data_IF_242268338501
#
_entry.id   IF_242268338501
#
_cell.length_a   1.000
_cell.length_b   1.000
_cell.length_c   1.000
_cell.angle_alpha   90.00
_cell.angle_beta   90.00
_cell.angle_gamma   90.00
#
_symmetry.space_group_name_H-M   'P 1'
#
loop_
_entity.id
_entity.type
_entity.pdbx_description
1 polymer ?
#
# COMPACT_ATOMS: atom_id res chain seq x y z
N UNK A 1 -58.42 7.74 -27.59
CA UNK A 1 -57.22 6.86 -27.24
C UNK A 1 -58.21 6.07 -25.77
N UNK A 2 -57.32 4.52 -26.13
CA UNK A 2 -58.38 3.53 -25.13
C UNK A 2 -57.91 4.16 -23.88
N UNK A 3 -58.58 4.41 -23.21
CA UNK A 3 -58.79 4.24 -21.32
C UNK A 3 -57.55 3.28 -20.89
N UNK A 4 -57.70 1.99 -21.64
CA UNK A 4 -56.79 1.06 -20.85
C UNK A 4 -55.10 1.52 -21.11
N UNK A 5 -55.05 2.16 -22.42
CA UNK A 5 -53.53 2.74 -22.72
C UNK A 5 -53.27 4.10 -22.35
N UNK A 6 -54.17 5.00 -21.50
CA UNK A 6 -53.83 5.99 -21.09
C UNK A 6 -53.19 5.90 -19.89
N UNK A 7 -54.26 4.56 -18.91
CA UNK A 7 -53.66 4.42 -17.53
C UNK A 7 -52.35 3.62 -17.49
N UNK A 8 -51.89 3.18 -18.66
CA UNK A 8 -50.87 2.49 -18.86
C UNK A 8 -49.41 3.15 -19.13
N UNK A 9 -49.82 4.12 -19.81
CA UNK A 9 -48.82 5.30 -20.28
C UNK A 9 -48.51 6.26 -18.54
N UNK A 10 -49.86 6.77 -18.15
CA UNK A 10 -49.54 7.23 -16.52
C UNK A 10 -48.74 6.55 -15.47
N UNK A 11 -49.25 4.86 -15.69
CA UNK A 11 -48.71 4.18 -14.63
C UNK A 11 -46.98 4.26 -15.59
N UNK A 12 -46.87 3.79 -15.93
CA UNK A 12 -45.12 4.30 -16.95
C UNK A 12 -44.71 5.71 -16.56
N UNK A 13 -45.31 6.66 -16.74
CA UNK A 13 -44.75 8.01 -16.13
C UNK A 13 -44.40 8.22 -14.43
N UNK A 14 -45.34 7.48 -14.18
CA UNK A 14 -45.16 6.97 -12.82
C UNK A 14 -44.01 6.36 -11.57
N UNK A 15 -44.02 5.06 -12.69
CA UNK A 15 -42.94 4.38 -12.21
C UNK A 15 -41.72 4.93 -12.73
N UNK A 16 -41.15 5.41 -13.70
CA UNK A 16 -40.50 6.17 -14.41
C UNK A 16 -39.57 7.25 -13.20
N UNK A 17 -40.02 7.93 -12.67
CA UNK A 17 -40.01 8.92 -11.60
C UNK A 17 -39.46 8.55 -10.08
N UNK A 18 -39.89 7.06 -10.30
CA UNK A 18 -39.16 6.31 -8.69
C UNK A 18 -37.92 6.05 -8.75
N UNK A 19 -36.90 6.08 -10.42
CA UNK A 19 -35.61 5.69 -10.29
C UNK A 19 -35.16 6.86 -9.69
N UNK A 20 -34.51 6.45 -8.14
CA UNK A 20 -33.84 7.59 -7.62
C UNK A 20 -32.06 6.22 -7.77
N UNK A 21 -31.27 6.94 -8.54
CA UNK A 21 -30.03 6.28 -8.99
C UNK A 21 -29.30 6.86 -8.62
N UNK A 22 -29.25 7.96 -7.90
CA UNK A 22 -27.83 9.46 -7.92
C UNK A 22 -26.98 8.90 -6.87
N UNK A 23 -25.95 9.10 -6.88
CA UNK A 23 -24.69 9.42 -6.18
C UNK A 23 -25.04 10.77 -5.69
N UNK A 24 -25.13 11.15 -4.09
CA UNK A 24 -25.39 12.24 -3.80
C UNK A 24 -24.63 13.74 -4.33
N UNK A 25 -24.04 13.60 -5.41
CA UNK A 25 -22.92 14.72 -5.55
C UNK A 25 -24.26 15.99 -6.62
N UNK A 26 -25.28 15.55 -7.40
CA UNK A 26 -25.38 16.51 -8.14
C UNK A 26 -27.26 16.64 -7.22
N UNK A 27 -27.46 16.05 -6.14
CA UNK A 27 -28.74 16.36 -5.44
C UNK A 27 -28.42 17.04 -3.89
N UNK A 28 -27.30 17.07 -3.08
CA UNK A 28 -26.92 17.73 -2.45
C UNK A 28 -26.76 19.02 -1.82
N UNK A 29 -27.61 20.05 -0.75
CA UNK A 29 -27.84 20.98 -0.62
C UNK A 29 -26.99 21.69 0.07
N UNK A 30 -25.86 20.77 1.07
CA UNK A 30 -25.06 21.15 1.84
C UNK A 30 -23.59 20.18 1.29
N UNK A 31 -22.39 20.63 1.87
CA UNK A 31 -21.15 20.36 1.40
C UNK A 31 -20.97 18.93 1.99
N UNK A 32 -21.62 19.07 3.27
CA UNK A 32 -21.98 17.86 4.06
C UNK A 32 -22.37 16.15 3.52
N UNK A 33 -23.15 16.71 2.97
CA UNK A 33 -24.49 15.72 2.31
C UNK A 33 -23.66 14.87 1.14
N UNK A 34 -22.37 15.65 0.56
CA UNK A 34 -21.81 15.03 -0.66
C UNK A 34 -21.13 14.33 -0.36
N UNK A 35 -21.14 12.75 -1.09
CA UNK A 35 -20.56 11.60 -0.52
C UNK A 35 -21.02 10.64 0.44
N UNK A 36 -21.98 11.44 1.18
CA UNK A 36 -22.46 10.33 2.70
C UNK A 36 -23.49 9.41 1.49
N UNK A 37 -22.94 8.03 1.94
CA UNK A 37 -24.15 6.86 1.64
C UNK A 37 -25.35 6.70 2.49
N UNK A 38 -26.13 6.18 2.42
CA UNK A 38 -27.68 6.20 2.99
C UNK A 38 -27.32 5.05 3.69
N UNK A 39 -27.82 4.88 5.02
CA UNK A 39 -28.17 3.59 5.53
C UNK A 39 -28.50 2.36 4.89
N UNK A 40 -29.68 2.30 4.09
CA UNK A 40 -30.07 1.35 3.55
C UNK A 40 -28.80 0.63 2.43
N UNK A 41 -28.71 2.07 1.78
CA UNK A 41 -27.13 1.43 0.29
C UNK A 41 -25.85 0.86 1.14
N UNK A 42 -25.66 1.07 2.52
CA UNK A 42 -24.31 0.52 3.53
C UNK A 42 -24.89 -1.07 3.83
N UNK A 43 -25.91 -0.95 4.44
CA UNK A 43 -26.37 -2.39 4.14
C UNK A 43 -26.85 -3.57 2.88
N UNK A 44 -27.16 -2.79 1.89
CA UNK A 44 -26.92 -3.57 0.50
C UNK A 44 -25.15 -3.69 0.14
N UNK A 45 -24.82 -2.74 0.07
CA UNK A 45 -23.45 -2.56 0.04
C UNK A 45 -21.97 -3.81 0.26
N UNK A 46 -22.70 -4.30 1.37
CA UNK A 46 -22.04 -5.13 2.95
C UNK A 46 -20.13 -4.94 2.05
N UNK A 47 -19.90 -3.45 2.48
CA UNK A 47 -18.38 -3.55 2.21
C UNK A 47 -17.40 -3.45 3.27
N UNK A 48 -16.96 -4.86 2.64
CA UNK A 48 -15.99 -5.86 3.67
C UNK A 48 -14.55 -5.74 2.92
N UNK A 49 -13.28 -6.38 3.35
CA UNK A 49 -12.40 -6.85 2.45
C UNK A 49 -12.45 -8.31 2.38
N UNK A 50 -12.40 -8.72 1.38
CA UNK A 50 -12.84 -10.19 0.54
C UNK A 50 -12.19 -11.01 1.36
N UNK A 51 -12.64 -12.24 2.09
CA UNK A 51 -12.27 -13.08 3.03
C UNK A 51 -11.27 -13.98 1.80
N UNK A 52 -10.42 -14.75 2.43
CA UNK A 52 -9.79 -15.72 1.23
C UNK A 52 -10.23 -16.43 1.92
N UNK A 53 -10.19 -17.49 0.49
CA UNK A 53 -10.59 -18.61 0.48
C UNK A 53 -9.42 -19.50 1.36
N UNK A 54 -10.53 -20.73 1.91
CA UNK A 54 -9.73 -21.79 2.85
C UNK A 54 -9.22 -22.17 1.93
N UNK A 55 -7.19 -22.55 1.86
CA UNK A 55 -6.43 -23.46 1.27
C UNK A 55 -6.11 -24.59 2.71
N UNK A 56 -6.39 -25.62 2.81
CA UNK A 56 -5.90 -26.89 3.24
C UNK A 56 -3.87 -27.08 2.73
N UNK A 57 -3.19 -26.81 3.80
CA UNK A 57 -1.46 -27.49 3.38
C UNK A 57 -1.51 -28.54 2.37
N UNK A 58 -2.26 -29.37 2.78
CA UNK A 58 -2.34 -30.53 1.77
C UNK A 58 -2.99 -30.38 0.43
N UNK A 59 -3.29 -29.07 0.48
CA UNK A 59 -3.89 -28.84 -1.37
C UNK A 59 -2.87 -27.53 -1.74
N UNK A 60 -1.71 -27.54 -1.14
CA UNK A 60 -0.40 -26.86 -1.60
C UNK A 60 0.36 -27.77 -2.25
N UNK A 61 0.38 -27.32 -3.86
CA UNK A 61 1.40 -28.63 -4.38
C UNK A 61 2.81 -27.90 -4.58
N UNK A 62 2.68 -26.65 -5.09
CA UNK A 62 4.03 -26.21 -4.11
C UNK A 62 3.76 -24.83 -4.03
N UNK A 63 4.99 -23.98 -3.66
CA UNK A 63 4.88 -22.89 -3.00
C UNK A 63 5.99 -22.43 -2.69
N UNK A 64 6.44 -20.67 -2.97
CA UNK A 64 7.18 -20.00 -3.52
C UNK A 64 7.70 -19.12 -2.76
N UNK A 65 7.94 -18.47 -1.31
CA UNK A 65 8.17 -16.98 -0.91
C UNK A 65 9.18 -16.10 -1.79
N UNK A 66 8.36 -14.94 -2.10
CA UNK A 66 8.89 -14.07 -2.99
C UNK A 66 8.99 -12.57 -2.20
N UNK A 67 10.28 -11.72 -2.31
CA UNK A 67 9.80 -10.05 -1.50
C UNK A 67 10.38 -9.52 -2.91
N UNK A 68 9.58 -8.19 -2.86
CA UNK A 68 9.28 -7.34 -4.26
C UNK A 68 9.55 -5.75 -4.24
N UNK A 69 10.29 -4.89 -5.14
CA UNK A 69 10.33 -3.90 -4.49
C UNK A 69 9.40 -2.87 -5.14
N UNK A 70 8.68 -1.96 -4.80
CA UNK A 70 7.99 -1.62 -5.59
C UNK A 70 8.14 -0.42 -5.59
N UNK A 71 8.96 0.06 -6.86
CA UNK A 71 9.45 1.88 -6.78
C UNK A 71 8.32 2.42 -7.29
N UNK A 72 7.90 3.89 -6.05
CA UNK A 72 6.90 4.22 -6.42
C UNK A 72 7.00 5.69 -7.50
N UNK A 73 8.21 5.43 -8.20
CA UNK A 73 9.07 6.34 -8.96
C UNK A 73 7.90 5.87 -10.49
N UNK A 74 7.52 4.90 -10.49
CA UNK A 74 6.90 4.05 -11.78
C UNK A 74 5.65 4.39 -11.61
N UNK A 75 4.93 4.73 -12.99
CA UNK A 75 3.61 5.16 -13.17
C UNK A 75 2.55 4.10 -12.64
N UNK A 76 2.96 2.70 -13.25
CA UNK A 76 2.28 1.93 -12.45
C UNK A 76 1.82 2.39 -11.00
N UNK A 77 2.51 2.57 -10.19
CA UNK A 77 3.23 2.55 -8.89
C UNK A 77 2.27 3.98 -8.02
N UNK A 78 1.87 5.11 -8.97
CA UNK A 78 1.32 6.42 -8.39
C UNK A 78 -0.09 5.98 -7.42
N UNK A 79 -0.56 5.30 -7.66
CA UNK A 79 -1.97 4.98 -7.02
C UNK A 79 -1.78 4.95 -5.46
N UNK A 80 -0.31 4.33 -5.07
CA UNK A 80 -0.03 3.73 -4.10
C UNK A 80 1.19 5.12 -3.06
N UNK A 81 1.53 6.15 -4.13
CA UNK A 81 2.15 7.20 -3.88
C UNK A 81 1.44 8.74 -3.61
N UNK A 82 0.62 8.40 -4.51
CA UNK A 82 0.06 10.27 -4.55
C UNK A 82 -1.36 9.89 -2.93
N UNK A 83 -1.96 11.27 -2.38
CA UNK A 83 -1.23 12.65 -3.26
C UNK A 83 0.13 12.81 -1.82
N UNK A 84 1.09 13.63 -2.05
CA UNK A 84 1.74 13.97 -1.33
C UNK A 84 2.25 15.22 -0.24
N UNK A 85 1.11 15.98 -0.61
CA UNK A 85 0.75 16.91 0.11
C UNK A 85 -0.93 16.81 0.08
N UNK A 86 -0.85 16.46 1.92
CA UNK A 86 -2.52 16.42 2.54
C UNK A 86 -2.72 17.80 2.91
N UNK A 87 -2.33 18.87 3.00
CA UNK A 87 -2.98 20.58 3.68
C UNK A 87 -3.87 20.69 2.18
N UNK A 88 -3.95 20.72 1.32
CA UNK A 88 -4.82 21.39 0.80
C UNK A 88 -6.32 20.32 -0.28
N UNK A 89 -6.03 19.06 -0.02
CA UNK A 89 -6.71 17.42 -0.30
C UNK A 89 -7.81 17.41 0.74
N UNK A 90 -9.26 16.81 0.70
CA UNK A 90 -9.90 15.99 1.57
C UNK A 90 -9.62 15.17 2.01
N UNK A 91 -9.67 14.61 3.70
CA UNK A 91 -9.46 13.78 3.98
C UNK A 91 -9.86 12.22 3.33
N UNK A 92 -10.56 11.98 2.59
CA UNK A 92 -10.90 11.20 1.44
C UNK A 92 -9.52 10.74 1.08
N UNK A 93 -8.69 11.30 0.75
CA UNK A 93 -7.43 11.12 -0.04
C UNK A 93 -6.06 11.35 0.26
N UNK A 94 -5.14 9.86 0.83
CA UNK A 94 -4.31 9.95 1.69
C UNK A 94 -3.27 8.92 0.54
N UNK A 95 -2.22 9.01 0.97
CA UNK A 95 -1.36 8.12 0.56
C UNK A 95 -0.84 6.69 1.20
N UNK A 96 -0.82 5.58 0.51
CA UNK A 96 -0.21 4.58 1.65
C UNK A 96 0.09 4.21 2.76
N UNK A 97 0.91 5.65 2.54
CA UNK A 97 2.01 5.27 3.80
C UNK A 97 1.28 6.43 5.07
N UNK A 98 0.61 7.30 4.37
CA UNK A 98 0.05 8.21 5.32
C UNK A 98 -1.03 7.24 5.91
N UNK A 99 -2.01 6.78 5.18
CA UNK A 99 -2.98 5.73 5.64
C UNK A 99 -2.29 4.16 6.70
N UNK A 100 -1.61 3.73 6.47
CA UNK A 100 -0.35 2.88 7.55
C UNK A 100 -0.35 4.02 8.96
N UNK A 101 0.41 5.00 8.79
CA UNK A 101 0.98 5.82 9.83
C UNK A 101 -0.47 6.42 10.34
N UNK A 102 -1.17 7.00 10.16
CA UNK A 102 -2.67 6.97 10.49
C UNK A 102 -3.04 6.26 11.73
N UNK A 103 -3.06 4.74 10.56
CA UNK A 103 -3.82 4.06 11.60
C UNK A 103 -3.00 2.79 12.86
N UNK A 104 -1.74 3.07 12.55
CA UNK A 104 -0.74 3.03 13.17
C UNK A 104 -1.19 3.91 14.66
N UNK A 105 -0.70 5.19 14.58
CA UNK A 105 -1.03 6.32 15.53
C UNK A 105 -3.25 5.89 16.21
N UNK A 106 -3.79 5.80 15.71
CA UNK A 106 -5.29 5.60 16.07
C UNK A 106 -5.49 4.27 16.44
N UNK A 107 -4.21 3.33 16.46
CA UNK A 107 -4.26 1.93 17.15
C UNK A 107 -4.80 1.06 16.57
N UNK A 108 -5.57 1.45 15.04
CA UNK A 108 -6.09 -0.03 14.78
C UNK A 108 -4.70 -0.65 14.04
N UNK A 109 -3.62 -0.80 13.75
CA UNK A 109 -3.14 -1.73 13.80
C UNK A 109 -1.51 -1.81 14.62
N UNK A 110 -2.14 -2.47 15.30
CA UNK A 110 -1.71 -2.83 16.70
C UNK A 110 -0.02 -3.61 16.59
N UNK A 111 0.62 -4.46 15.90
CA UNK A 111 1.46 -5.12 15.74
C UNK A 111 2.52 -4.35 14.20
N UNK A 112 3.59 -3.98 14.72
CA UNK A 112 4.53 -3.37 13.91
C UNK A 112 6.08 -4.40 14.02
N UNK A 113 6.74 -4.77 12.85
CA UNK A 113 7.38 -5.44 12.99
C UNK A 113 9.05 -5.32 12.34
N UNK A 114 10.25 -5.42 12.83
CA UNK A 114 11.78 -4.68 12.50
C UNK A 114 12.04 -5.36 10.92
N UNK A 115 11.69 -6.57 11.13
CA UNK A 115 12.20 -7.65 9.84
C UNK A 115 10.51 -8.62 9.09
N UNK A 116 10.68 -8.57 8.16
CA UNK A 116 9.89 -9.24 7.31
C UNK A 116 9.78 -10.80 7.28
N UNK A 117 10.06 -11.60 8.67
CA UNK A 117 9.53 -12.42 9.11
C UNK A 117 8.79 -12.43 10.39
N UNK A 118 8.93 -11.23 10.77
CA UNK A 118 7.75 -10.78 11.68
C UNK A 118 8.21 -11.61 13.76
N UNK A 119 9.38 -11.39 13.37
CA UNK A 119 10.30 -11.93 14.81
C UNK A 119 9.80 -11.26 15.90
N UNK A 120 10.24 -9.87 15.52
CA UNK A 120 10.31 -8.74 17.00
C UNK A 120 9.44 -7.47 16.24
N UNK A 121 8.66 -7.44 17.29
CA UNK A 121 7.69 -6.01 17.56
C UNK A 121 8.33 -5.04 17.80
N UNK A 122 7.80 -4.14 16.93
CA UNK A 122 8.92 -2.40 17.48
C UNK A 122 7.34 -1.74 17.63
N UNK A 123 7.88 -0.71 18.52
CA UNK A 123 6.55 0.52 19.20
C UNK A 123 7.05 1.75 18.57
N UNK A 124 5.93 2.61 18.72
CA UNK A 124 5.78 3.90 17.63
C UNK A 124 7.15 4.50 17.97
N UNK A 125 7.44 4.41 19.81
CA UNK A 125 9.33 5.25 19.96
C UNK A 125 9.84 4.46 19.58
N UNK A 126 10.08 3.22 19.17
CA UNK A 126 11.78 2.77 18.35
C UNK A 126 11.24 3.09 16.83
N UNK A 127 10.23 3.97 16.73
CA UNK A 127 10.22 4.29 15.08
C UNK A 127 10.87 6.05 14.99
N UNK A 128 10.54 6.79 16.02
CA UNK A 128 10.70 8.05 15.72
C UNK A 128 11.69 8.11 15.94
N UNK A 129 13.16 7.16 16.72
CA UNK A 129 14.48 7.56 16.54
C UNK A 129 14.72 7.31 14.86
N UNK A 130 14.22 6.12 13.78
CA UNK A 130 14.75 5.98 12.42
C UNK A 130 13.81 7.33 11.70
N UNK A 131 12.44 7.84 12.09
CA UNK A 131 11.88 8.45 11.34
C UNK A 131 12.18 9.94 11.46
N UNK A 132 12.66 10.36 12.54
CA UNK A 132 13.25 12.04 12.57
C UNK A 132 14.96 11.85 12.88
N UNK A 133 15.05 13.56 12.45
CA UNK A 133 16.35 13.74 12.33
C UNK A 133 16.37 14.87 13.22
N UNK A 134 17.00 15.11 14.64
CA UNK A 134 16.91 15.92 14.89
C UNK A 134 18.65 17.25 15.03
N UNK A 135 18.76 17.86 14.37
CA UNK A 135 20.26 18.07 13.44
C UNK A 135 20.57 19.98 14.11
N UNK A 136 21.58 20.56 14.25
CA UNK A 136 21.95 21.39 15.39
C UNK A 136 22.80 22.16 14.28
N UNK A 137 22.30 23.84 13.86
CA UNK A 137 23.45 24.30 13.79
C UNK A 137 24.50 24.82 14.08
N UNK A 138 25.60 25.13 13.35
CA UNK A 138 27.10 25.29 14.30
C UNK A 138 26.82 26.73 14.94
N UNK A 139 25.79 27.53 14.50
CA UNK A 139 25.56 29.11 15.65
C UNK A 139 24.45 28.17 16.55
N UNK A 140 24.02 27.00 16.87
CA UNK A 140 23.28 27.02 18.17
C UNK A 140 24.55 25.96 18.76
N UNK A 141 25.89 25.22 18.46
CA UNK A 141 26.94 25.11 18.90
C UNK A 141 27.70 26.13 19.83
N UNK A 142 27.98 26.77 19.01
CA UNK A 142 28.48 28.00 19.36
C UNK A 142 27.53 28.75 21.04
N UNK A 143 26.61 29.08 20.77
CA UNK A 143 25.09 29.75 21.88
C UNK A 143 25.58 28.56 22.57
N UNK A 144 25.47 27.14 22.85
CA UNK A 144 25.73 26.03 24.06
C UNK A 144 27.04 26.25 24.39
N UNK A 145 27.99 26.44 23.61
CA UNK A 145 29.44 26.87 24.87
C UNK A 145 29.30 28.04 25.16
N UNK A 146 28.71 29.16 25.06
CA UNK A 146 29.06 30.16 25.99
C UNK A 146 27.40 30.30 26.75
N UNK A 147 26.33 30.44 26.65
CA UNK A 147 25.52 30.07 27.34
C UNK A 147 24.64 29.27 28.31
N UNK A 148 25.27 27.92 27.74
CA UNK A 148 25.19 26.46 28.20
C UNK A 148 23.42 25.80 28.13
N UNK A 149 22.63 27.11 26.69
CA UNK A 149 21.38 26.60 26.47
C UNK A 149 21.65 27.10 24.82
N UNK A 150 20.60 26.09 23.79
CA UNK A 150 20.42 26.13 22.44
C UNK A 150 19.09 26.28 22.12
N UNK A 151 18.83 27.64 21.67
CA UNK A 151 17.76 27.89 21.28
C UNK A 151 17.24 27.22 20.31
N UNK A 152 15.48 26.77 20.56
CA UNK A 152 14.55 26.26 19.53
C UNK A 152 14.69 26.50 17.84
N UNK A 153 15.20 27.62 17.74
CA UNK A 153 15.04 28.07 16.62
C UNK A 153 16.54 27.84 15.66
N UNK A 154 18.05 26.93 16.74
CA UNK A 154 18.89 26.54 15.91
C UNK A 154 18.67 25.04 15.74
N UNK A 155 17.63 24.41 15.73
CA UNK A 155 17.23 22.83 16.02
C UNK A 155 16.45 22.95 14.87
N UNK A 156 16.56 22.24 13.49
CA UNK A 156 16.14 21.63 12.58
C UNK A 156 16.24 20.65 12.84
N UNK A 157 14.34 19.78 13.16
CA UNK A 157 13.71 18.70 12.78
C UNK A 157 13.71 18.47 11.16
N UNK A 158 13.84 17.25 11.07
CA UNK A 158 13.55 16.35 9.45
C UNK A 158 12.80 15.25 10.15
N UNK A 159 11.36 14.64 9.95
CA UNK A 159 11.19 13.81 9.95
C UNK A 159 10.56 13.32 8.90
N UNK A 160 10.20 12.01 8.35
CA UNK A 160 10.06 11.29 7.47
C UNK A 160 8.31 11.54 7.00
N UNK A 161 8.22 12.03 5.77
CA UNK A 161 6.49 12.27 5.37
C UNK A 161 6.89 11.54 4.20
N UNK A 162 5.07 11.42 3.60
CA UNK A 162 5.08 10.21 2.69
C UNK A 162 5.82 11.08 1.53
N UNK A 163 6.52 12.01 1.18
CA UNK A 163 7.37 12.52 0.33
C UNK A 163 8.62 11.80 -0.20
N UNK A 164 9.16 11.43 1.63
CA UNK A 164 10.52 11.10 1.37
C UNK A 164 10.22 8.89 1.32
N UNK A 165 9.00 8.94 1.15
CA UNK A 165 9.01 6.94 0.88
C UNK A 165 8.99 6.89 -0.70
N UNK A 166 10.48 6.19 -1.16
CA UNK A 166 11.04 5.81 -2.07
C UNK A 166 10.24 4.49 -2.89
N UNK A 167 10.00 3.52 -2.40
CA UNK A 167 9.48 1.73 -2.43
C UNK A 167 8.59 1.57 -1.24
N UNK A 168 8.17 0.29 -1.39
CA UNK A 168 7.05 -0.36 -0.58
C UNK A 168 8.27 -1.83 -0.82
N UNK A 169 8.44 -2.50 0.00
CA UNK A 169 8.74 -3.62 0.25
C UNK A 169 7.77 -4.86 0.15
N UNK A 170 7.37 -5.68 -0.59
CA UNK A 170 6.24 -6.71 -0.30
C UNK A 170 6.86 -8.00 0.25
N UNK A 171 6.24 -8.81 1.04
CA UNK A 171 6.20 -10.15 1.01
C UNK A 171 4.88 -11.00 0.83
N UNK A 172 5.45 -11.70 -0.04
CA UNK A 172 4.29 -12.67 -0.53
C UNK A 172 4.41 -13.83 -0.65
N UNK A 173 3.37 -14.73 -1.12
CA UNK A 173 3.87 -16.10 -1.47
C UNK A 173 2.87 -16.84 -2.60
N UNK A 174 3.73 -16.92 -3.44
CA UNK A 174 3.08 -18.14 -4.57
C UNK A 174 3.09 -19.45 -4.11
N UNK A 175 1.65 -19.82 -4.65
CA UNK A 175 1.36 -21.62 -4.34
C UNK A 175 0.00 -21.69 -5.24
N UNK A 176 0.50 -23.31 -5.55
CA UNK A 176 -0.33 -23.85 -6.80
C UNK A 176 -1.50 -24.47 -5.82
N UNK A 177 -2.59 -24.20 -5.83
CA UNK A 177 -4.00 -24.94 -4.96
C UNK A 177 -4.32 -26.24 -6.36
N UNK A 178 -4.13 -27.31 -5.47
CA UNK A 178 -4.56 -28.29 -6.44
C UNK A 178 -6.18 -28.45 -6.60
N UNK A 179 -6.81 -27.63 -5.81
CA UNK A 179 -8.48 -27.81 -5.76
C UNK A 179 -8.69 -27.30 -7.17
N UNK A 180 -8.47 -26.11 -7.60
CA UNK A 180 -8.47 -25.45 -8.25
C UNK A 180 -7.28 -25.02 -9.68
N UNK A 181 -6.54 -26.07 -9.67
CA UNK A 181 -5.37 -25.55 -10.56
C UNK A 181 -5.09 -24.68 -10.71
N UNK A 182 -4.69 -23.93 -10.44
CA UNK A 182 -4.67 -22.08 -10.50
C UNK A 182 -3.19 -21.61 -9.51
N UNK A 183 -2.50 -20.84 -10.00
CA UNK A 183 -1.64 -20.70 -8.95
C UNK A 183 -1.69 -19.16 -8.53
N UNK A 184 -1.76 -18.66 -7.12
CA UNK A 184 -2.46 -17.93 -6.60
C UNK A 184 -1.20 -16.95 -5.43
N UNK A 185 -1.74 -15.87 -5.36
CA UNK A 185 -0.63 -15.37 -4.78
C UNK A 185 -1.14 -14.94 -3.43
N UNK A 186 -0.59 -14.65 -2.25
CA UNK A 186 -0.81 -14.19 -1.00
C UNK A 186 -0.29 -13.12 -0.73
N UNK A 187 -0.63 -12.18 -0.13
CA UNK A 187 0.15 -11.35 0.25
C UNK A 187 0.54 -11.43 1.78
N UNK A 188 1.27 -11.08 2.20
CA UNK A 188 2.07 -11.43 3.67
C UNK A 188 2.38 -10.62 4.55
N UNK A 189 3.13 -9.48 3.55
CA UNK A 189 3.84 -8.11 4.46
C UNK A 189 3.69 -7.09 3.47
N UNK A 190 3.83 -6.12 4.22
CA UNK A 190 4.25 -4.54 3.32
C UNK A 190 4.83 -3.79 4.41
N UNK A 191 6.31 -3.19 4.01
CA UNK A 191 6.70 -1.84 4.52
C UNK A 191 7.08 -1.29 3.33
N UNK A 192 6.88 -0.26 4.03
CA UNK A 192 7.10 1.39 3.51
C UNK A 192 8.73 1.68 3.81
N UNK A 193 9.18 2.11 2.49
CA UNK A 193 10.78 2.25 2.56
C UNK A 193 11.11 3.60 2.21
N UNK A 194 12.32 4.23 2.83
CA UNK A 194 12.64 5.68 2.39
C UNK A 194 14.15 5.51 2.42
N UNK A 195 15.02 6.34 2.25
CA UNK A 195 16.09 6.23 3.19
C UNK A 195 16.33 7.26 4.12
N UNK A 196 17.66 6.78 4.54
CA UNK A 196 18.13 7.41 6.02
C UNK A 196 17.70 8.31 6.30
N UNK A 197 17.60 8.87 7.21
CA UNK A 197 16.77 10.23 7.91
C UNK A 197 18.37 11.56 7.99
N UNK A 198 19.27 10.29 8.28
CA UNK A 198 20.93 10.79 8.41
C UNK A 198 21.16 11.38 6.75
N UNK A 199 20.46 10.79 5.56
CA UNK A 199 21.25 10.88 4.57
C UNK A 199 20.15 11.18 3.49
N UNK A 200 18.82 12.14 3.38
CA UNK A 200 18.14 12.44 3.04
C UNK A 200 18.62 13.69 2.19
N UNK A 201 19.36 14.99 2.63
CA UNK A 201 19.91 15.59 2.09
C UNK A 201 21.55 15.45 1.48
N UNK A 202 22.20 13.63 1.36
CA UNK A 202 23.03 13.89 0.86
C UNK A 202 22.76 13.72 -0.92
N UNK A 203 24.00 14.03 -1.36
CA UNK A 203 24.16 14.23 -3.19
C UNK A 203 24.63 12.80 -3.43
N UNK A 204 24.96 11.79 -2.71
CA UNK A 204 25.24 10.90 -2.80
C UNK A 204 24.25 9.55 -3.01
N UNK A 205 24.26 8.84 -4.12
CA UNK A 205 23.13 8.08 -4.57
C UNK A 205 23.21 6.86 -3.72
N UNK A 206 24.75 6.48 -3.50
CA UNK A 206 24.39 5.11 -2.94
C UNK A 206 23.95 5.48 -1.07
N UNK A 207 23.59 6.52 -0.41
CA UNK A 207 22.53 6.64 0.64
C UNK A 207 21.49 7.07 0.36
N UNK A 208 21.18 6.80 -0.90
CA UNK A 208 19.43 6.64 -1.13
C UNK A 208 18.84 5.59 -1.21
N UNK A 209 19.75 4.24 -0.98
CA UNK A 209 19.02 3.29 -1.17
C UNK A 209 17.67 2.97 -0.07
N UNK A 210 16.52 2.60 -0.30
CA UNK A 210 15.25 2.81 0.71
C UNK A 210 15.33 1.48 1.48
N UNK A 211 15.21 2.00 2.76
CA UNK A 211 15.67 0.79 3.71
C UNK A 211 14.31 0.89 4.34
N UNK A 212 14.12 -0.52 4.89
CA UNK A 212 12.54 -0.93 5.41
C UNK A 212 12.20 -0.06 6.51
N UNK A 213 11.12 1.17 7.22
CA UNK A 213 10.66 1.35 8.40
C UNK A 213 10.31 0.95 9.17
N UNK A 214 8.90 0.17 8.86
CA UNK A 214 8.23 -1.28 9.27
C UNK A 214 8.01 -2.07 8.66
N UNK A 215 7.68 -3.19 9.10
CA UNK A 215 6.51 -4.45 8.24
C UNK A 215 5.51 -4.36 9.48
N UNK A 216 4.87 -4.55 8.10
CA UNK A 216 3.15 -5.01 8.66
C UNK A 216 2.80 -6.21 8.34
N UNK A 217 1.84 -6.91 9.16
CA UNK A 217 1.78 -8.27 8.65
C UNK A 217 -0.11 -8.02 7.52
N UNK A 218 -0.10 -8.06 6.65
CA UNK A 218 -1.29 -7.59 5.95
C UNK A 218 -2.62 -8.40 6.02
N UNK A 219 -2.52 -8.96 6.40
CA UNK A 219 -3.97 -9.79 7.55
C UNK A 219 -4.63 -8.90 8.51
N UNK A 220 -3.63 -8.48 8.86
CA UNK A 220 -3.82 -7.44 10.48
C UNK A 220 -4.73 -6.18 9.41
N UNK A 221 -4.19 -5.35 8.50
CA UNK A 221 -4.39 -4.20 7.96
C UNK A 221 -5.16 -4.07 6.95
N UNK A 222 -5.85 -5.12 6.58
CA UNK A 222 -6.84 -5.78 5.72
C UNK A 222 -8.40 -4.53 5.65
N UNK A 223 -8.95 -4.67 6.85
CA UNK A 223 -10.20 -3.75 7.46
C UNK A 223 -9.51 -2.14 6.80
N UNK A 224 -8.53 -1.62 7.68
CA UNK A 224 -8.23 -0.70 6.92
C UNK A 224 -7.64 0.25 5.66
N UNK A 225 -6.73 -1.15 4.91
CA UNK A 225 -6.69 -0.87 3.46
C UNK A 225 -7.79 -0.89 2.84
N UNK A 226 -8.62 -1.65 2.74
CA UNK A 226 -10.05 -1.89 2.78
C UNK A 226 -10.87 -0.72 2.28
N UNK A 227 -11.17 0.01 3.91
CA UNK A 227 -11.95 1.24 4.10
C UNK A 227 -11.03 2.36 3.17
N UNK A 228 -9.51 2.55 3.34
CA UNK A 228 -8.66 3.55 2.70
C UNK A 228 -9.07 3.30 0.96
N UNK A 229 -9.48 4.31 0.58
CA UNK A 229 -9.53 4.65 -1.41
C UNK A 229 -7.92 5.50 -1.65
N UNK A 230 -7.62 4.75 -2.84
CA UNK A 230 -6.35 5.12 -3.75
C UNK A 230 -7.06 6.45 -4.81
N UNK A 231 -5.92 7.40 -5.34
CA UNK A 231 -6.37 8.05 -5.92
C UNK A 231 -6.01 6.94 -7.38
N UNK A 232 -7.33 7.24 -8.32
CA UNK A 232 -7.52 6.24 -9.30
C UNK A 232 -7.35 7.24 -10.71
N UNK A 233 -6.51 7.11 -11.53
CA UNK A 233 -6.20 8.74 -12.43
C UNK A 233 -7.11 8.69 -13.86
N UNK A 234 -7.62 7.56 -14.15
CA UNK A 234 -8.31 6.87 -15.04
C UNK A 234 -10.19 7.66 -14.91
N UNK A 235 -10.58 7.19 -13.45
CA UNK A 235 -11.59 7.44 -13.27
C UNK A 235 -11.72 8.38 -11.80
N UNK A 236 -11.96 9.33 -11.46
CA UNK A 236 -11.30 9.50 -9.82
C UNK A 236 -12.94 9.26 -9.06
N UNK A 237 -14.11 9.37 -9.94
CA UNK A 237 -15.43 9.19 -9.33
C UNK A 237 -15.15 7.67 -8.97
N UNK A 238 -14.66 6.88 -9.27
CA UNK A 238 -14.85 5.21 -8.94
C UNK A 238 -13.22 5.31 -8.09
N UNK A 239 -12.77 5.23 -6.93
CA UNK A 239 -11.21 5.24 -6.33
C UNK A 239 -11.55 3.69 -6.42
N UNK A 240 -10.51 2.60 -6.08
CA UNK A 240 -10.17 1.56 -5.52
C UNK A 240 -9.49 1.61 -4.21
N UNK A 241 -9.58 0.70 -3.74
CA UNK A 241 -9.17 0.56 -2.38
C UNK A 241 -8.05 -0.30 -2.02
N UNK A 242 -6.82 0.05 -1.42
CA UNK A 242 -5.57 0.08 -0.96
C UNK A 242 -5.58 -1.65 -1.31
N UNK A 243 -6.50 -2.37 -0.43
CA UNK A 243 -6.82 -3.69 -0.08
C UNK A 243 -6.35 -4.22 -1.67
N UNK A 244 -7.89 -3.73 -2.40
CA UNK A 244 -7.84 -4.08 -3.73
C UNK A 244 -6.79 -4.15 -4.73
N UNK A 245 -6.06 -2.99 -4.47
CA UNK A 245 -4.98 -2.90 -5.87
C UNK A 245 -3.92 -3.81 -5.03
N UNK A 246 -3.56 -4.23 -4.12
CA UNK A 246 -2.39 -4.92 -3.06
C UNK A 246 -2.58 -6.39 -3.31
N UNK A 247 -3.59 -7.10 -3.38
CA UNK A 247 -4.59 -8.43 -3.31
C UNK A 247 -4.73 -8.47 -5.61
N UNK A 248 -4.81 -7.69 -5.98
CA UNK A 248 -4.79 -7.79 -7.34
C UNK A 248 -3.56 -7.67 -8.15
N UNK A 249 -2.20 -7.27 -6.77
CA UNK A 249 -0.94 -6.90 -7.97
C UNK A 249 -1.46 -6.08 -8.68
N UNK A 250 -1.72 -4.89 -8.66
CA UNK A 250 -2.21 -3.67 -9.33
C UNK A 250 -0.85 -2.68 -9.02
N UNK A 251 0.57 -3.08 -9.50
CA UNK A 251 1.24 -2.53 -8.99
C UNK A 251 2.84 -3.04 -9.79
N UNK A 252 3.96 -2.37 -9.79
CA UNK A 252 4.79 -2.93 -10.74
C UNK A 252 5.83 -3.52 -9.73
N UNK A 253 6.55 -4.03 -9.31
CA UNK A 253 7.69 -4.68 -8.31
C UNK A 253 8.52 -5.58 -8.70
N UNK A 254 9.85 -5.26 -8.51
CA UNK A 254 11.28 -6.34 -8.71
C UNK A 254 12.10 -7.34 -7.51
N UNK A 255 11.86 -8.39 -7.89
CA UNK A 255 12.00 -9.51 -7.30
C UNK A 255 13.23 -9.07 -7.04
N UNK A 256 13.98 -8.87 -5.33
CA UNK A 256 14.90 -8.59 -4.86
C UNK A 256 15.65 -9.76 -4.04
N UNK A 257 14.70 -10.67 -3.62
CA UNK A 257 14.72 -12.19 -2.58
C UNK A 257 13.82 -13.42 -2.40
N UNK A 258 13.77 -13.81 -2.82
CA UNK A 258 13.29 -15.81 -3.21
C UNK A 258 14.01 -16.11 -2.08
N UNK A 259 12.72 -16.98 -1.61
CA UNK A 259 12.91 -18.20 -0.40
C UNK A 259 13.93 -19.08 -0.94
N UNK A 260 15.03 -19.67 -0.48
CA UNK A 260 16.11 -20.68 -1.11
C UNK A 260 16.69 -21.38 0.30
N UNK A 261 17.26 -22.68 -0.13
CA UNK A 261 17.91 -22.99 0.16
C UNK A 261 19.60 -22.83 0.94
N UNK A 262 20.05 -21.46 0.72
CA UNK A 262 21.11 -20.67 1.13
C UNK A 262 20.43 -19.71 2.08
N UNK A 263 19.23 -19.82 2.93
CA UNK A 263 18.78 -18.68 3.76
C UNK A 263 18.68 -17.29 3.69
N UNK A 264 17.85 -17.90 2.13
CA UNK A 264 16.65 -16.65 1.45
C UNK A 264 18.05 -15.57 0.80
N UNK A 265 19.08 -15.99 0.24
CA UNK A 265 20.07 -14.91 -0.46
C UNK A 265 19.45 -13.57 -1.29
N UNK A 266 19.70 -12.63 -1.12
CA UNK A 266 19.31 -11.02 -1.80
C UNK A 266 19.95 -11.41 -2.98
N UNK A 267 19.44 -10.87 -4.04
CA UNK A 267 19.62 -10.93 -5.78
C UNK A 267 21.14 -9.96 -5.99
N UNK A 268 20.99 -9.14 -5.15
CA UNK A 268 22.32 -8.36 -4.62
C UNK A 268 23.55 -9.25 -4.65
N UNK A 269 23.45 -10.31 -3.57
CA UNK A 269 24.65 -10.68 -2.87
C UNK A 269 25.57 -11.68 -3.77
N UNK A 270 24.50 -11.74 -5.00
CA UNK A 270 25.49 -12.88 -5.44
C UNK A 270 25.30 -12.49 -7.03
N UNK A 271 25.00 -11.25 -7.30
CA UNK A 271 25.22 -10.51 -8.68
C UNK A 271 25.38 -9.34 -8.49
N UNK A 272 26.96 -9.24 -8.20
CA UNK A 272 27.73 -8.03 -8.13
C UNK A 272 27.13 -7.01 -9.16
N UNK A 273 26.79 -5.68 -8.23
CA UNK A 273 27.04 -4.10 -8.70
C UNK A 273 26.73 -3.66 -9.93
N UNK A 274 25.76 -4.65 -10.78
CA UNK A 274 24.78 -4.69 -12.27
C UNK A 274 22.96 -4.70 -11.89
N UNK A 275 22.55 -2.92 -12.12
CA UNK A 275 21.39 -2.90 -12.03
C UNK A 275 20.57 -3.24 -12.95
N UNK A 276 20.82 -3.80 -14.34
CA UNK A 276 20.69 -4.68 -15.40
C UNK A 276 20.51 -5.93 -14.92
N UNK A 277 21.75 -6.61 -14.32
CA UNK A 277 21.73 -8.17 -14.55
C UNK A 277 20.60 -8.30 -12.83
N UNK A 278 20.45 -7.55 -11.95
CA UNK A 278 19.25 -7.73 -10.81
C UNK A 278 17.92 -7.52 -11.72
N UNK A 279 17.65 -6.79 -12.72
CA UNK A 279 16.76 -6.32 -13.25
C UNK A 279 16.42 -8.14 -14.15
N UNK A 280 17.50 -8.15 -14.71
CA UNK A 280 17.18 -9.58 -15.24
C UNK A 280 17.26 -11.10 -14.57
N UNK A 281 17.58 -10.95 -13.68
CA UNK A 281 17.36 -12.10 -12.55
C UNK A 281 16.33 -12.27 -11.82
N UNK A 282 15.49 -10.93 -11.58
CA UNK A 282 14.12 -10.38 -11.18
C UNK A 282 13.00 -11.02 -11.73
N UNK A 283 13.39 -11.10 -13.55
CA UNK A 283 12.77 -11.73 -14.44
C UNK A 283 12.64 -13.02 -14.50
N UNK A 284 13.76 -13.66 -14.60
CA UNK A 284 14.13 -14.89 -14.59
C UNK A 284 13.39 -15.51 -13.45
N UNK A 285 13.19 -15.24 -12.59
CA UNK A 285 12.73 -15.65 -10.75
C UNK A 285 11.57 -15.51 -10.96
N UNK A 286 10.13 -14.60 -11.62
CA UNK A 286 9.14 -14.37 -12.44
C UNK A 286 8.99 -15.28 -13.83
N UNK A 287 9.79 -15.56 -13.74
CA UNK A 287 9.61 -16.76 -15.51
C UNK A 287 9.65 -18.14 -14.75
N UNK A 288 10.27 -18.35 -14.08
CA UNK A 288 10.39 -19.82 -13.04
C UNK A 288 9.23 -19.99 -12.34
N UNK A 289 8.34 -18.98 -11.94
CA UNK A 289 7.26 -19.53 -10.94
C UNK A 289 5.84 -19.27 -11.97
N UNK A 290 6.26 -18.75 -13.35
CA UNK A 290 5.44 -18.41 -14.37
C UNK A 290 5.43 -20.19 -15.46
N UNK A 291 6.31 -20.10 -15.20
CA UNK A 291 6.77 -21.76 -16.38
C UNK A 291 6.12 -23.03 -15.18
N UNK A 292 6.55 -22.67 -14.55
CA UNK A 292 6.11 -24.16 -13.15
C UNK A 292 4.30 -23.63 -13.35
N UNK A 293 3.57 -22.84 -13.58
CA UNK A 293 2.39 -22.85 -13.74
C UNK A 293 2.06 -23.63 -15.16
N UNK A 294 2.51 -22.98 -16.16
CA UNK A 294 2.58 -23.46 -17.70
C UNK A 294 2.54 -24.97 -17.55
N UNK A 295 3.70 -25.21 -16.88
CA UNK A 295 4.14 -27.11 -16.88
C UNK A 295 2.88 -27.66 -15.85
N UNK A 296 2.65 -27.06 -15.10
CA UNK A 296 1.30 -28.18 -14.77
C UNK A 296 0.20 -28.51 -15.93
N UNK A 297 0.20 -27.36 -17.10
CA UNK A 297 -1.17 -26.98 -17.83
C UNK A 297 -0.85 -28.11 -19.00
N UNK A 298 0.43 -28.37 -19.31
CA UNK A 298 1.16 -29.07 -20.51
C UNK A 298 1.27 -30.17 -20.25
N UNK A 299 -0.08 -31.32 -20.73
CA UNK A 299 -0.43 -32.62 -20.51
C UNK A 299 0.29 -33.00 -22.23
#
# INVERSE_FOLDING_TARGET
MNFKSFLLTVLSVFVATASFAQANLLSAKSPDQIGVRTEAQIAIDNDKALEYGYVDDRDVLFSKMTWEKVVLDERANFPLYYPVDTVNIGNERRSLYDVLMKSIRDGEIENMYDDSYFTTKRTLKDLAASMSKIDTLDIGFDQFNADGYVDPEYIIRTDITSYHVSAYLIKGLWYFDKRQAELKYRLIGIAPAAPDVNFIDSDDEANKEPIPLFWIFFPDARDVLHEAKSFNNENSAVPFSFDHILNSRRFHGYVYKEENVYGDREVNEYIAENALMQLLESDRIKEKIRNFELDMWAY
#
